data_IF_183687749825
#
_entry.id   IF_183687749825
#
_cell.length_a   1.000
_cell.length_b   1.000
_cell.length_c   1.000
_cell.angle_alpha   90.00
_cell.angle_beta   90.00
_cell.angle_gamma   90.00
#
_symmetry.space_group_name_H-M   'P 1'
#
loop_
_entity.id
_entity.type
_entity.pdbx_description
1 polymer ?
#
# COMPACT_ATOMS: atom_id res chain seq x y z
N UNK A 1 -22.72 -70.82 17.87
CA UNK A 1 -21.11 -69.89 16.97
C UNK A 1 -21.51 -68.66 16.79
N UNK A 2 -20.45 -68.31 16.74
CA UNK A 2 -20.26 -66.80 16.24
C UNK A 2 -20.19 -65.55 16.79
N UNK A 3 -20.03 -64.97 18.00
CA UNK A 3 -20.33 -63.69 18.45
C UNK A 3 -19.12 -62.72 18.36
N UNK A 4 -19.00 -62.00 17.22
CA UNK A 4 -17.53 -61.48 16.92
C UNK A 4 -17.47 -60.54 15.88
N UNK A 5 -17.13 -59.16 15.96
CA UNK A 5 -16.32 -58.30 14.54
C UNK A 5 -17.36 -57.19 14.55
N UNK A 6 -17.84 -56.33 15.67
CA UNK A 6 -18.43 -55.07 15.31
C UNK A 6 -17.93 -53.94 15.90
N UNK A 7 -16.57 -54.27 16.32
CA UNK A 7 -16.11 -53.46 17.36
C UNK A 7 -14.47 -52.81 16.68
N UNK A 8 -14.34 -53.67 15.47
CA UNK A 8 -13.16 -53.25 14.86
C UNK A 8 -13.12 -52.07 13.87
N UNK A 9 -13.83 -51.92 12.97
CA UNK A 9 -14.45 -51.14 11.91
C UNK A 9 -14.76 -49.83 12.34
N UNK A 10 -15.64 -49.61 13.59
CA UNK A 10 -15.44 -48.11 14.20
C UNK A 10 -14.42 -47.30 14.62
N UNK A 11 -13.46 -48.20 15.13
CA UNK A 11 -12.54 -47.47 15.65
C UNK A 11 -11.58 -47.13 14.86
N UNK A 12 -11.31 -47.92 13.64
CA UNK A 12 -10.91 -47.65 12.47
C UNK A 12 -11.10 -46.33 11.77
N UNK A 13 -12.52 -46.13 11.91
CA UNK A 13 -12.69 -44.48 11.14
C UNK A 13 -12.52 -43.81 12.02
N UNK A 14 -12.83 -43.71 13.40
CA UNK A 14 -12.46 -42.86 14.33
C UNK A 14 -11.24 -42.52 14.55
N UNK A 15 -10.40 -42.91 13.84
CA UNK A 15 -8.63 -43.11 14.24
C UNK A 15 -8.30 -42.28 12.90
N UNK A 16 -9.11 -42.29 11.93
CA UNK A 16 -8.83 -41.68 10.49
C UNK A 16 -9.24 -40.40 10.71
N UNK A 17 -10.54 -40.26 11.41
CA UNK A 17 -10.93 -38.61 11.99
C UNK A 17 -10.03 -37.98 12.88
N UNK A 18 -9.82 -38.32 13.50
CA UNK A 18 -8.98 -37.95 14.81
C UNK A 18 -7.32 -37.33 13.95
N UNK A 19 -6.75 -38.38 13.22
CA UNK A 19 -5.70 -38.12 12.63
C UNK A 19 -5.89 -36.78 11.34
N UNK A 20 -6.85 -36.54 10.59
CA UNK A 20 -7.09 -35.59 9.86
C UNK A 20 -7.38 -34.25 10.92
N UNK A 21 -8.62 -34.61 12.50
CA UNK A 21 -9.06 -33.56 12.64
C UNK A 21 -7.60 -32.78 13.72
N UNK A 22 -6.61 -33.75 14.03
CA UNK A 22 -5.15 -33.16 14.60
C UNK A 22 -4.34 -32.35 13.36
N UNK A 23 -4.03 -33.23 12.18
CA UNK A 23 -3.66 -32.15 11.21
C UNK A 23 -4.47 -30.56 10.42
N UNK A 24 -5.32 -30.73 10.83
CA UNK A 24 -5.96 -29.35 10.51
C UNK A 24 -6.12 -28.52 12.04
N UNK A 25 -5.92 -28.61 13.02
CA UNK A 25 -5.85 -27.83 14.22
C UNK A 25 -4.34 -27.55 14.34
N UNK A 26 -3.45 -28.43 14.01
CA UNK A 26 -1.74 -28.46 13.59
C UNK A 26 -1.50 -27.13 12.51
N UNK A 27 -2.61 -26.71 11.47
CA UNK A 27 -2.42 -26.22 10.42
C UNK A 27 -2.69 -24.56 10.76
N UNK A 28 -3.28 -24.85 11.70
CA UNK A 28 -4.33 -23.44 12.27
C UNK A 28 -3.37 -22.55 13.35
N UNK A 29 -2.37 -23.88 13.93
CA UNK A 29 -1.81 -23.36 15.19
C UNK A 29 -0.47 -23.01 14.02
N UNK A 30 -0.31 -23.54 13.27
CA UNK A 30 1.43 -23.19 11.78
C UNK A 30 0.94 -21.84 11.67
N UNK A 31 -0.16 -21.59 11.01
CA UNK A 31 -0.70 -20.06 10.58
C UNK A 31 -0.40 -19.15 11.22
N UNK A 32 -1.12 -19.07 12.43
CA UNK A 32 -1.37 -18.21 13.63
C UNK A 32 0.46 -18.15 14.42
N UNK A 33 1.02 -18.92 14.57
CA UNK A 33 2.80 -18.85 14.60
C UNK A 33 3.39 -17.89 13.30
N UNK A 34 3.05 -18.51 12.20
CA UNK A 34 3.79 -17.43 10.88
C UNK A 34 3.02 -16.41 11.54
N UNK A 35 2.46 -15.77 11.21
CA UNK A 35 1.43 -14.29 10.98
C UNK A 35 2.18 -13.88 12.67
N UNK A 36 2.46 -14.37 13.50
CA UNK A 36 2.96 -13.98 14.87
C UNK A 36 4.73 -13.53 14.45
N UNK A 37 5.31 -14.84 13.41
CA UNK A 37 6.84 -14.62 13.55
C UNK A 37 6.71 -13.08 12.40
N UNK A 38 6.15 -13.02 11.32
CA UNK A 38 6.23 -12.08 10.34
C UNK A 38 6.02 -10.86 11.31
N UNK A 39 5.02 -10.66 12.37
CA UNK A 39 4.50 -9.36 12.58
C UNK A 39 6.14 -8.93 13.90
N UNK A 40 6.43 -9.60 14.40
CA UNK A 40 7.55 -9.92 15.36
C UNK A 40 8.64 -9.39 14.35
N UNK A 41 8.91 -10.23 13.56
CA UNK A 41 10.46 -9.36 12.28
C UNK A 41 9.31 -8.06 11.84
N UNK A 42 8.88 -7.62 11.46
CA UNK A 42 8.40 -6.05 11.00
C UNK A 42 8.73 -5.23 12.18
N UNK A 43 8.77 -5.31 13.93
CA UNK A 43 9.03 -5.10 14.67
C UNK A 43 10.70 -4.49 15.08
N UNK A 44 11.55 -5.34 14.24
CA UNK A 44 13.12 -5.29 14.40
C UNK A 44 13.35 -4.48 13.40
N UNK A 45 12.67 -3.27 12.57
CA UNK A 45 13.20 -2.47 11.21
C UNK A 45 12.78 -1.01 11.99
N UNK A 46 13.02 -0.72 13.09
CA UNK A 46 12.72 0.61 13.33
C UNK A 46 13.42 1.35 14.34
N UNK A 47 14.94 0.92 13.68
CA UNK A 47 16.11 2.10 13.47
C UNK A 47 16.62 2.02 12.83
N UNK A 48 15.88 3.61 12.29
CA UNK A 48 16.49 4.50 11.43
C UNK A 48 16.91 5.29 12.00
N UNK A 49 17.97 4.95 12.83
CA UNK A 49 18.79 6.07 13.30
C UNK A 49 19.40 6.76 12.15
N UNK A 50 18.71 7.79 11.73
CA UNK A 50 18.89 8.67 10.50
C UNK A 50 19.58 9.59 10.78
N UNK A 51 21.24 8.99 10.86
CA UNK A 51 22.06 10.45 10.96
C UNK A 51 22.99 9.73 9.91
N UNK A 52 21.82 10.71 8.49
CA UNK A 52 22.47 10.62 6.71
C UNK A 52 23.31 12.34 7.50
N UNK A 53 24.82 12.00 7.52
CA UNK A 53 25.55 13.51 7.01
C UNK A 53 25.55 13.49 5.62
N UNK A 54 24.28 14.01 5.40
CA UNK A 54 24.25 13.98 3.33
C UNK A 54 25.38 15.33 3.55
N UNK A 55 26.14 15.42 3.85
CA UNK A 55 27.45 16.45 2.89
C UNK A 55 26.80 16.56 1.40
N UNK A 56 25.98 16.54 0.71
CA UNK A 56 25.64 17.37 -0.54
C UNK A 56 26.54 18.42 -0.73
N UNK A 57 27.74 18.52 -1.56
CA UNK A 57 28.52 19.53 -2.10
C UNK A 57 27.39 20.21 -3.02
N UNK A 58 26.93 21.21 -2.39
CA UNK A 58 26.28 22.27 -3.22
C UNK A 58 26.54 22.48 -4.69
N UNK A 59 26.32 22.39 -5.94
CA UNK A 59 27.04 23.09 -6.86
C UNK A 59 26.79 24.69 -6.70
N UNK A 60 27.61 25.29 -6.70
CA UNK A 60 27.67 26.82 -6.71
C UNK A 60 26.53 26.96 -7.57
N UNK A 61 25.62 28.26 -7.33
CA UNK A 61 24.51 28.67 -8.22
C UNK A 61 25.38 29.83 -9.52
N UNK A 62 25.30 28.84 -10.52
CA UNK A 62 25.78 30.11 -11.26
C UNK A 62 24.55 30.40 -12.07
N UNK A 63 24.37 31.56 -11.32
CA UNK A 63 22.74 32.68 -11.88
C UNK A 63 22.89 32.40 -13.42
N UNK A 64 21.86 32.36 -14.09
CA UNK A 64 21.50 32.28 -15.35
C UNK A 64 20.26 32.55 -14.68
N UNK A 65 19.54 33.76 -14.48
CA UNK A 65 18.12 34.35 -14.77
C UNK A 65 17.10 33.46 -15.86
N UNK A 66 16.93 32.55 -14.45
CA UNK A 66 14.55 32.12 -14.73
C UNK A 66 14.69 31.33 -13.31
N UNK A 67 13.99 31.97 -12.37
CA UNK A 67 13.86 31.57 -11.12
C UNK A 67 13.00 30.98 -10.59
N UNK A 68 13.05 29.31 -10.37
CA UNK A 68 12.00 28.91 -9.74
C UNK A 68 12.09 28.79 -8.35
N UNK A 69 11.10 30.47 -8.11
CA UNK A 69 11.07 30.73 -6.48
C UNK A 69 10.52 29.27 -5.69
N UNK A 70 10.97 29.04 -5.28
CA UNK A 70 10.25 27.94 -3.87
C UNK A 70 9.15 29.49 -3.78
N UNK A 71 7.88 29.33 -4.40
CA UNK A 71 6.64 29.70 -4.10
C UNK A 71 6.33 29.43 -2.73
N UNK A 72 6.27 30.19 -1.69
CA UNK A 72 5.79 30.55 -0.91
C UNK A 72 3.98 30.78 -1.41
N UNK A 73 3.86 30.26 -2.15
CA UNK A 73 2.30 30.40 -2.82
C UNK A 73 1.70 29.34 -2.30
N UNK A 74 0.31 29.92 -1.67
CA UNK A 74 -0.50 28.95 -1.18
C UNK A 74 -1.33 28.56 -2.51
N UNK A 75 -1.05 29.01 -3.71
CA UNK A 75 -1.24 28.69 -5.15
C UNK A 75 -0.43 27.94 -6.12
N UNK A 76 -0.87 27.16 -7.02
CA UNK A 76 -0.15 26.88 -8.22
C UNK A 76 0.37 27.70 -9.27
N UNK A 77 1.10 27.46 -10.50
CA UNK A 77 1.74 28.51 -11.58
C UNK A 77 0.01 28.85 -12.29
N UNK A 78 -1.09 27.99 -12.31
CA UNK A 78 -2.24 28.60 -13.02
C UNK A 78 -3.23 29.48 -11.86
N UNK A 79 -2.59 29.50 -10.28
CA UNK A 79 -3.70 30.54 -9.44
C UNK A 79 -4.99 29.71 -9.01
N UNK A 80 -4.04 28.20 -9.60
CA UNK A 80 -5.62 26.96 -8.51
C UNK A 80 -5.05 27.28 -7.05
N UNK A 81 -6.19 27.36 -5.95
CA UNK A 81 -5.50 27.30 -4.47
C UNK A 81 -4.72 26.15 -4.27
N UNK A 82 -3.89 25.84 -3.09
CA UNK A 82 -3.22 24.49 -2.67
C UNK A 82 -4.22 23.52 -2.30
N UNK A 83 -3.94 22.08 -2.70
CA UNK A 83 -5.14 20.92 -2.51
C UNK A 83 -6.45 21.24 -3.38
N UNK A 84 -6.40 22.41 -4.03
CA UNK A 84 -8.18 22.45 -4.96
C UNK A 84 -7.97 22.07 -6.50
N UNK A 85 -8.64 21.67 -7.18
CA UNK A 85 -8.54 21.36 -8.26
C UNK A 85 -8.54 22.74 -8.98
N UNK A 86 -8.11 22.16 -10.84
CA UNK A 86 -7.81 23.53 -11.33
C UNK A 86 -8.73 23.60 -12.17
N UNK A 87 -9.45 24.36 -12.64
CA UNK A 87 -10.48 24.58 -13.92
C UNK A 87 -9.52 24.13 -15.06
N UNK A 88 -8.47 23.78 -15.34
CA UNK A 88 -8.02 23.05 -16.05
C UNK A 88 -8.35 21.27 -15.56
N UNK A 89 -9.28 20.71 -15.68
CA UNK A 89 -9.50 19.24 -15.81
C UNK A 89 -8.36 18.09 -16.34
N UNK A 90 -7.80 17.29 -15.97
CA UNK A 90 -8.35 17.02 -14.38
C UNK A 90 -6.26 17.40 -13.13
N UNK A 91 -5.85 18.33 -13.77
CA UNK A 91 -5.19 18.78 -12.79
C UNK A 91 -5.55 19.70 -11.20
N UNK A 92 -4.84 18.98 -10.84
CA UNK A 92 -5.20 18.98 -8.69
C UNK A 92 -3.64 20.03 -8.44
N UNK A 93 -3.83 20.97 -7.65
CA UNK A 93 -3.17 21.83 -7.10
C UNK A 93 -2.07 20.84 -5.65
N UNK A 94 -0.82 20.61 -5.77
CA UNK A 94 -0.14 19.57 -4.36
C UNK A 94 1.17 20.36 -4.66
N UNK A 95 1.80 21.13 -3.54
CA UNK A 95 2.36 21.57 -2.87
C UNK A 95 2.99 22.65 -4.08
N UNK A 96 2.51 23.27 -4.56
CA UNK A 96 2.94 24.13 -5.72
C UNK A 96 3.10 24.00 -6.96
N UNK A 97 2.53 22.57 -7.40
CA UNK A 97 2.59 21.49 -8.57
C UNK A 97 1.18 21.64 -8.79
N UNK A 98 1.13 21.01 -10.51
CA UNK A 98 -0.12 21.03 -10.49
C UNK A 98 -0.14 18.99 -11.76
N UNK A 99 -0.40 18.42 -10.68
CA UNK A 99 -0.75 16.99 -11.11
C UNK A 99 -1.78 16.59 -11.50
N UNK A 100 -1.61 15.64 -12.59
CA UNK A 100 -3.08 14.97 -12.98
C UNK A 100 -4.06 14.27 -11.81
N UNK A 101 -5.02 14.04 -11.92
CA UNK A 101 -5.82 13.51 -10.49
C UNK A 101 -7.08 13.40 -10.75
N UNK A 102 -7.14 13.16 -12.04
CA UNK A 102 -8.79 12.99 -12.76
C UNK A 102 -9.59 12.04 -11.55
N UNK A 103 -9.43 11.05 -10.72
CA UNK A 103 -10.33 10.82 -9.85
C UNK A 103 -10.86 11.97 -9.06
N UNK A 104 -10.60 12.47 -8.58
CA UNK A 104 -10.14 13.33 -7.87
C UNK A 104 -11.06 14.78 -8.50
N UNK A 105 -10.64 15.65 -9.37
CA UNK A 105 -11.30 16.51 -10.10
C UNK A 105 -12.11 16.33 -11.39
N UNK A 106 -12.15 14.87 -12.01
CA UNK A 106 -12.84 14.66 -12.84
C UNK A 106 -12.07 15.26 -14.50
N UNK A 107 -13.08 14.59 -15.40
CA UNK A 107 -12.59 14.79 -16.59
C UNK A 107 -13.29 15.62 -16.92
N UNK A 108 -12.48 16.66 -18.05
CA UNK A 108 -13.38 17.45 -19.18
C UNK A 108 -14.11 16.69 -19.86
N UNK A 109 -15.37 17.18 -20.75
CA UNK A 109 -16.31 16.79 -21.46
C UNK A 109 -16.36 15.93 -22.57
N UNK A 110 -16.73 14.92 -22.60
CA UNK A 110 -16.35 13.63 -23.89
C UNK A 110 -15.11 13.28 -23.05
N UNK A 111 -14.81 12.92 -22.17
CA UNK A 111 -12.99 11.88 -22.35
C UNK A 111 -13.61 11.12 -20.18
N UNK A 112 -13.17 9.95 -20.31
CA UNK A 112 -13.25 9.27 -19.34
C UNK A 112 -12.56 9.47 -17.94
N UNK A 113 -12.69 8.90 -16.80
CA UNK A 113 -11.61 8.71 -15.82
C UNK A 113 -10.84 7.40 -16.37
N UNK A 114 -9.43 7.29 -16.53
CA UNK A 114 -8.58 6.31 -16.69
C UNK A 114 -7.23 6.96 -15.44
N UNK A 115 -7.67 5.99 -14.60
CA UNK A 115 -7.25 6.24 -13.06
C UNK A 115 -6.64 7.63 -12.89
N UNK A 116 -5.78 8.08 -12.68
CA UNK A 116 -5.00 9.92 -12.28
C UNK A 116 -5.57 10.68 -13.50
N UNK A 117 -5.35 9.84 -14.80
CA UNK A 117 -5.29 10.79 -16.05
C UNK A 117 -7.29 10.76 -17.15
N UNK A 118 -7.41 11.52 -18.14
CA UNK A 118 -8.36 11.24 -18.70
C UNK A 118 -8.35 10.85 -20.43
N UNK A 119 -9.02 9.98 -20.66
CA UNK A 119 -9.19 9.13 -21.88
C UNK A 119 -10.43 8.98 -22.70
N UNK A 120 -10.46 8.68 -24.21
CA UNK A 120 -11.41 8.88 -24.79
C UNK A 120 -12.75 7.83 -24.59
#
# INVERSE_FOLDING_TARGET
>A
MKKGDNNSETFDLRRKYAKKLLFLIGTLVIINFISLFVYASQKNMIDLNFNYDFKFKLPTPKSETETPGFVEGKTCEDGTALNECSEKKPLFCYNGQLLEKAHTCGCPEGLKINFQSCEK
#
